data_IF_843187554811
#
_entry.id   IF_843187554811
#
_cell.length_a   1.000
_cell.length_b   1.000
_cell.length_c   1.000
_cell.angle_alpha   90.00
_cell.angle_beta   90.00
_cell.angle_gamma   90.00
#
_symmetry.space_group_name_H-M   'P 1'
#
loop_
_entity.id
_entity.type
_entity.pdbx_description
1 polymer ?
#
# COMPACT_ATOMS: atom_id res chain seq x y z
N UNK A 1 8.11 -11.19 -4.79
CA UNK A 1 7.79 -12.10 -3.68
C UNK A 1 7.94 -11.37 -2.66
N UNK A 2 7.50 -10.54 -1.82
CA UNK A 2 7.72 -9.84 -0.79
C UNK A 2 8.14 -10.38 0.89
N UNK A 3 7.38 -11.41 0.80
CA UNK A 3 7.88 -12.24 1.75
C UNK A 3 9.56 -12.97 1.66
N UNK A 4 9.99 -13.15 0.43
CA UNK A 4 11.50 -13.90 0.34
C UNK A 4 12.25 -12.88 0.97
N UNK A 5 12.10 -11.43 1.14
CA UNK A 5 13.05 -10.46 2.09
C UNK A 5 12.50 -10.68 3.00
N UNK A 6 11.24 -10.67 3.77
CA UNK A 6 11.10 -10.66 4.97
C UNK A 6 12.08 -12.15 5.49
N UNK A 7 11.76 -12.98 4.96
CA UNK A 7 12.34 -14.54 4.93
C UNK A 7 13.91 -14.58 5.29
N UNK A 8 14.42 -13.66 4.32
CA UNK A 8 15.89 -13.17 4.30
C UNK A 8 16.21 -12.69 5.65
N UNK A 9 16.09 -11.25 6.21
CA UNK A 9 16.38 -10.25 7.18
C UNK A 9 16.10 -11.29 8.60
N UNK A 10 15.02 -12.18 8.60
CA UNK A 10 14.96 -13.04 9.90
C UNK A 10 15.55 -14.05 9.96
N UNK A 11 16.82 -14.60 8.61
CA UNK A 11 17.68 -15.80 8.98
C UNK A 11 18.40 -14.73 9.32
N UNK A 12 19.11 -13.35 9.20
CA UNK A 12 19.81 -12.72 9.43
C UNK A 12 20.12 -12.02 10.91
N UNK A 13 19.06 -12.39 11.79
CA UNK A 13 18.20 -12.04 12.86
C UNK A 13 17.57 -10.70 13.16
N UNK A 14 17.24 -10.41 12.13
CA UNK A 14 16.06 -9.10 11.97
C UNK A 14 14.98 -9.42 12.04
N UNK A 15 14.49 -8.80 12.77
CA UNK A 15 12.82 -8.41 13.10
C UNK A 15 11.85 -7.64 12.48
N UNK A 16 11.71 -8.69 10.97
CA UNK A 16 11.39 -8.00 9.52
C UNK A 16 9.48 -8.20 9.34
N UNK A 17 8.78 -7.26 9.14
CA UNK A 17 7.21 -7.35 8.96
C UNK A 17 6.95 -7.39 7.32
N UNK A 18 5.95 -7.97 7.08
CA UNK A 18 5.52 -7.19 5.73
C UNK A 18 3.91 -6.65 5.56
N UNK A 19 3.61 -6.12 5.15
CA UNK A 19 2.50 -5.33 6.09
C UNK A 19 1.76 -5.27 4.02
N UNK A 20 0.95 -6.00 4.15
CA UNK A 20 -0.01 -5.57 3.09
C UNK A 20 -1.33 -5.09 3.26
N UNK A 21 -1.23 -3.81 2.20
CA UNK A 21 -3.04 -2.85 2.54
C UNK A 21 -4.00 -3.76 2.30
N UNK A 22 -3.72 -4.44 0.76
CA UNK A 22 -4.85 -4.82 0.95
C UNK A 22 -4.94 -6.32 0.31
N UNK A 23 -6.02 -7.23 0.43
CA UNK A 23 -5.86 -8.75 0.51
C UNK A 23 -5.71 -9.32 -0.39
N UNK A 24 -4.46 -9.88 -0.74
CA UNK A 24 -4.00 -10.41 -1.97
C UNK A 24 -4.70 -11.81 -2.93
N UNK A 25 -5.78 -11.43 -3.74
CA UNK A 25 -6.19 -12.27 -4.92
C UNK A 25 -5.49 -13.84 -5.06
N UNK A 26 -4.12 -13.77 -5.36
CA UNK A 26 -3.22 -14.68 -6.08
C UNK A 26 -2.49 -15.71 -5.21
N UNK A 27 -2.90 -16.07 -3.84
CA UNK A 27 -2.88 -16.41 -2.54
C UNK A 27 -0.74 -17.07 -2.55
N UNK A 28 -0.48 -15.90 -2.57
CA UNK A 28 1.17 -15.66 -2.55
C UNK A 28 1.22 -15.85 -0.69
N UNK A 29 2.24 -15.85 0.07
CA UNK A 29 2.33 -15.60 1.30
C UNK A 29 2.18 -14.28 1.54
N UNK A 30 1.36 -14.04 2.64
CA UNK A 30 1.03 -12.83 3.76
C UNK A 30 2.23 -13.04 5.05
N UNK A 31 1.68 -11.65 5.52
CA UNK A 31 2.24 -11.82 7.02
C UNK A 31 1.28 -11.09 7.91
N UNK A 32 1.41 -9.58 8.10
CA UNK A 32 0.24 -8.99 8.57
C UNK A 32 -0.36 -8.19 7.37
N UNK A 33 -1.94 -8.18 7.17
CA UNK A 33 -2.52 -7.83 6.22
C UNK A 33 -3.94 -6.92 6.64
N UNK A 34 -3.45 -5.55 6.49
CA UNK A 34 -5.12 -4.88 6.53
C UNK A 34 -6.07 -5.02 6.71
N UNK A 35 -6.17 -5.78 4.82
CA UNK A 35 -7.77 -5.99 4.76
C UNK A 35 -8.28 -4.66 4.62
N UNK A 36 -7.41 -3.68 4.18
CA UNK A 36 -8.29 -2.35 3.34
C UNK A 36 -9.24 -2.64 2.77
N UNK A 37 -10.54 -2.10 2.39
CA UNK A 37 -11.40 -1.68 1.46
C UNK A 37 -10.45 -1.18 -0.04
N UNK A 38 -10.30 -2.18 -0.88
CA UNK A 38 -10.33 -0.92 -2.38
C UNK A 38 -11.13 -1.44 -3.70
N UNK A 39 -11.67 -0.09 -4.12
CA UNK A 39 -12.21 -0.41 -5.12
C UNK A 39 -11.42 -1.50 -6.07
N UNK A 40 -12.62 -2.56 -6.38
CA UNK A 40 -12.38 -3.84 -7.19
C UNK A 40 -13.20 -3.42 -8.59
N UNK A 41 -12.79 -4.68 -9.73
CA UNK A 41 -13.39 -4.35 -10.72
C UNK A 41 -13.02 -3.56 -11.65
N UNK A 42 -13.48 -3.52 -12.93
CA UNK A 42 -13.15 -3.10 -13.98
C UNK A 42 -13.22 -1.53 -14.33
N UNK A 43 -14.07 -0.87 -13.68
CA UNK A 43 -14.16 0.76 -14.27
C UNK A 43 -12.71 1.50 -12.86
N UNK A 44 -13.07 0.63 -11.88
CA UNK A 44 -12.11 1.00 -10.75
C UNK A 44 -10.68 0.87 -11.31
N UNK A 45 -10.12 -0.26 -11.27
CA UNK A 45 -9.07 -0.84 -12.32
C UNK A 45 -9.05 0.78 -13.32
N UNK A 46 -9.84 0.89 -14.20
CA UNK A 46 -9.87 1.80 -15.44
C UNK A 46 -9.48 3.25 -14.80
N UNK A 47 -10.15 3.44 -13.69
CA UNK A 47 -9.62 4.57 -12.88
C UNK A 47 -8.52 5.00 -12.58
N UNK A 48 -8.08 3.51 -11.87
CA UNK A 48 -6.55 3.70 -11.05
C UNK A 48 -5.37 3.93 -12.09
N UNK A 49 -6.05 3.30 -13.37
CA UNK A 49 -4.76 2.96 -13.82
C UNK A 49 -4.75 4.45 -14.77
N UNK A 50 -5.72 4.89 -15.15
CA UNK A 50 -5.65 6.79 -15.36
C UNK A 50 -4.54 7.55 -14.65
N UNK A 51 -5.12 7.34 -13.33
CA UNK A 51 -4.07 8.00 -12.38
C UNK A 51 -2.13 7.81 -12.57
N UNK A 52 -2.36 6.29 -12.97
CA UNK A 52 -1.07 5.90 -13.27
C UNK A 52 0.27 6.75 -14.68
N UNK A 53 -1.17 6.73 -15.84
CA UNK A 53 -1.03 7.12 -16.73
C UNK A 53 -0.37 8.44 -17.14
N UNK A 54 -0.77 9.36 -16.34
CA UNK A 54 -1.18 10.48 -16.52
C UNK A 54 0.39 11.13 -15.60
N UNK A 55 0.87 10.70 -14.59
CA UNK A 55 1.89 10.63 -14.35
C UNK A 55 3.32 10.29 -15.33
N UNK A 56 3.93 11.60 -15.45
CA UNK A 56 4.89 11.36 -17.04
C UNK A 56 5.69 10.14 -16.43
N UNK A 57 6.18 8.99 -17.18
CA UNK A 57 6.68 8.36 -17.10
C UNK A 57 8.14 8.81 -17.25
N UNK A 58 8.86 9.64 -17.94
CA UNK A 58 9.68 10.09 -18.11
C UNK A 58 10.10 11.69 -18.08
N UNK A 59 9.28 12.58 -17.50
CA UNK A 59 9.81 14.16 -17.93
C UNK A 59 10.89 14.51 -16.67
N UNK A 60 12.03 13.97 -17.40
CA UNK A 60 13.14 15.23 -17.22
C UNK A 60 13.59 15.89 -16.15
N UNK A 61 12.69 15.99 -14.54
CA UNK A 61 13.61 16.60 -13.72
C UNK A 61 13.19 15.51 -12.62
N UNK A 62 14.63 14.88 -12.26
CA UNK A 62 15.36 13.59 -11.39
C UNK A 62 14.97 13.75 -9.92
N UNK A 63 14.90 15.28 -9.01
CA UNK A 63 15.03 15.72 -8.19
C UNK A 63 14.37 16.12 -6.93
N UNK A 64 12.78 15.69 -7.76
CA UNK A 64 11.97 15.87 -7.01
C UNK A 64 10.90 14.52 -6.78
N UNK A 65 10.76 14.11 -5.58
CA UNK A 65 10.12 13.16 -5.07
C UNK A 65 8.90 13.20 -5.81
N UNK A 66 8.05 12.17 -6.40
CA UNK A 66 6.71 11.71 -7.12
C UNK A 66 5.73 11.61 -6.35
N UNK A 67 5.01 12.58 -5.52
CA UNK A 67 3.95 12.08 -4.53
C UNK A 67 3.19 12.51 -5.75
N UNK A 68 1.53 11.42 -5.21
CA UNK A 68 0.28 11.20 -5.72
C UNK A 68 -0.63 13.01 -5.09
N UNK A 69 -1.10 13.66 -5.92
CA UNK A 69 -2.19 14.63 -5.20
C UNK A 69 -3.74 14.58 -5.99
N UNK A 70 -4.53 15.07 -5.76
CA UNK A 70 -5.56 15.22 -5.80
C UNK A 70 -5.65 16.02 -6.92
N UNK A 71 -6.64 15.58 -8.17
CA UNK A 71 -6.58 17.26 -9.71
C UNK A 71 -7.95 17.73 -9.49
N UNK A 72 -9.02 17.29 -8.76
CA UNK A 72 -10.15 18.05 -8.41
C UNK A 72 -10.65 18.30 -7.00
N UNK A 73 -11.32 19.01 -6.54
CA UNK A 73 -11.97 18.58 -5.20
C UNK A 73 -12.67 17.45 -4.71
N UNK A 74 -13.56 16.86 -5.94
CA UNK A 74 -14.28 15.77 -5.84
C UNK A 74 -13.22 14.90 -5.16
N UNK A 75 -12.00 14.56 -5.91
CA UNK A 75 -10.99 13.45 -5.65
C UNK A 75 -10.45 13.87 -4.58
N UNK A 76 -10.37 15.25 -4.05
CA UNK A 76 -9.72 15.85 -2.63
C UNK A 76 -10.75 14.87 -1.66
N UNK A 77 -11.99 15.41 -1.57
CA UNK A 77 -12.81 14.51 -0.57
C UNK A 77 -12.67 12.94 -0.76
N UNK A 78 -13.35 12.63 -1.88
CA UNK A 78 -12.95 11.41 -1.85
C UNK A 78 -11.99 10.13 -0.96
N UNK A 79 -10.37 10.91 -1.47
CA UNK A 79 -9.21 10.93 -0.71
C UNK A 79 -9.10 10.76 0.75
N UNK A 80 -9.71 12.06 1.11
CA UNK A 80 -9.88 12.10 2.85
C UNK A 80 -11.14 11.53 3.84
N UNK A 81 -12.52 11.00 2.69
CA UNK A 81 -13.05 10.40 3.57
C UNK A 81 -12.64 8.91 3.23
N UNK A 82 -11.92 8.10 2.44
CA UNK A 82 -10.72 6.83 2.01
C UNK A 82 -10.14 6.72 3.52
N UNK A 83 -9.13 8.22 3.51
CA UNK A 83 -8.34 7.76 4.29
C UNK A 83 -8.77 7.90 6.14
N UNK A 84 -9.48 8.57 6.49
CA UNK A 84 -10.18 8.99 7.60
C UNK A 84 -10.76 7.71 7.76
N UNK A 85 -11.85 7.25 6.89
CA UNK A 85 -11.95 5.28 7.21
C UNK A 85 -11.01 4.46 7.53
N UNK A 86 -10.22 4.67 6.69
CA UNK A 86 -8.47 3.69 6.63
C UNK A 86 -7.77 3.85 7.96
N UNK A 87 -7.84 5.37 8.50
CA UNK A 87 -6.94 5.68 9.43
C UNK A 87 -7.05 4.61 10.57
N UNK A 88 -9.16 4.67 10.86
CA UNK A 88 -9.26 4.06 12.13
C UNK A 88 -8.89 2.11 12.08
N UNK A 89 -8.63 1.49 11.12
CA UNK A 89 -7.73 0.41 10.87
C UNK A 89 -6.33 -0.09 11.19
N UNK A 90 -6.08 1.07 10.51
CA UNK A 90 -4.28 1.50 10.43
C UNK A 90 -3.65 1.17 11.70
N UNK A 91 -4.75 2.47 13.39
CA UNK A 91 -4.31 2.83 14.35
C UNK A 91 -4.53 1.33 14.84
N UNK A 92 -5.58 0.96 14.84
CA UNK A 92 -5.58 -0.61 15.38
C UNK A 92 -4.75 -1.74 14.82
N UNK A 93 -4.29 -1.77 14.08
CA UNK A 93 -3.13 -2.44 13.31
C UNK A 93 -1.84 -2.55 14.25
N UNK A 94 -1.31 -1.01 14.06
CA UNK A 94 -0.35 -0.53 14.79
C UNK A 94 -0.73 -0.98 16.31
N UNK A 95 -1.58 -0.58 16.97
CA UNK A 95 -1.47 -1.28 18.33
C UNK A 95 -1.82 -2.83 18.45
N UNK A 96 -2.37 -3.74 17.54
CA UNK A 96 -2.64 -4.92 17.85
C UNK A 96 -0.80 -5.70 17.37
N UNK A 97 -0.36 -5.13 16.39
CA UNK A 97 0.70 -5.90 16.11
C UNK A 97 1.82 -5.39 16.34
N UNK A 98 2.03 -4.16 17.26
CA UNK A 98 3.32 -3.36 17.41
C UNK A 98 4.44 -3.15 16.16
N UNK A 99 3.16 -2.48 15.77
CA UNK A 99 4.00 -1.73 14.28
C UNK A 99 4.70 -0.93 14.45
N UNK A 100 5.38 -0.42 15.86
CA UNK A 100 6.49 0.32 15.89
C UNK A 100 7.95 -0.45 17.05
N UNK A 101 8.16 -1.70 16.63
CA UNK A 101 9.01 -2.31 16.97
C UNK A 101 9.77 -3.70 16.39
N UNK A 102 9.23 -3.27 15.19
CA UNK A 102 9.95 -3.94 13.90
C UNK A 102 11.68 -3.10 13.22
N UNK A 103 12.29 -3.82 13.29
CA UNK A 103 13.86 -3.30 12.55
C UNK A 103 13.25 -3.07 11.05
N UNK A 104 12.23 -3.46 10.27
CA UNK A 104 12.27 -3.75 8.47
C UNK A 104 10.85 -3.83 8.31
N UNK A 105 10.73 -2.81 7.52
CA UNK A 105 9.18 -2.93 7.17
C UNK A 105 9.33 -3.24 5.68
N UNK A 106 8.86 -4.10 4.88
CA UNK A 106 8.37 -4.16 3.98
C UNK A 106 6.55 -3.93 3.47
N UNK A 107 6.28 -3.08 2.67
CA UNK A 107 4.99 -2.77 2.42
C UNK A 107 4.55 -2.55 1.03
N UNK A 108 3.26 -3.74 1.00
CA UNK A 108 3.34 -4.01 0.09
C UNK A 108 1.59 -3.44 -0.46
N UNK A 109 1.54 -2.76 -1.85
CA UNK A 109 -0.21 -2.44 -2.32
C UNK A 109 -0.95 -3.67 -1.65
N UNK A 110 -0.82 -5.07 -2.08
CA UNK A 110 -1.49 -6.11 -2.56
C UNK A 110 -1.46 -6.38 -4.03
N UNK A 111 -2.32 -7.68 -4.49
CA UNK A 111 -2.91 -7.78 -5.88
C UNK A 111 -3.39 -7.60 -6.21
N UNK A 112 -4.59 -7.27 -6.95
CA UNK A 112 -6.14 -7.19 -7.45
C UNK A 112 -5.68 -7.85 -9.05
N UNK A 113 -6.90 -8.45 -9.79
CA UNK A 113 -6.87 -9.22 -11.57
C UNK A 113 -7.31 -8.10 -11.97
#
# INVERSE_FOLDING_TARGET
>A
MPMDFVNMHRKFGYNSRLITYYKNTLNFPEDISLHLPTHTGKLAKKWRDSKIQETPSYSVNKEELKYYSAKNPLESVYFSLRDFKNAKKINKAIKEFNLNEYDIYHFDGGMDL
#
